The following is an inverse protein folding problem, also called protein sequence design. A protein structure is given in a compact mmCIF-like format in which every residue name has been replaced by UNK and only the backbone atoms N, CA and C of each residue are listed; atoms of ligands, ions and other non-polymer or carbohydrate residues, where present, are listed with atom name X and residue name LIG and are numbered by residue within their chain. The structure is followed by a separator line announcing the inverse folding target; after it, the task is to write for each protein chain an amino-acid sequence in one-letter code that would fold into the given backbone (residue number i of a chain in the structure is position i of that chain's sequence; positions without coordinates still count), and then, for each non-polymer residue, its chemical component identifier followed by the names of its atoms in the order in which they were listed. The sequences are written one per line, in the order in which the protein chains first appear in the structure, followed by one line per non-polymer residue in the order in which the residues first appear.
data_IF_665921216391
#
_entry.id   IF_665921216391
#
_cell.length_a   1.000
_cell.length_b   1.000
_cell.length_c   1.000
_cell.angle_alpha   90.00
_cell.angle_beta   90.00
_cell.angle_gamma   90.00
#
_symmetry.space_group_name_H-M   'P 1'
#
loop_
_entity.id
_entity.type
_entity.pdbx_description
1 polymer ?
#
# COMPACT_ATOMS: atom_id res chain seq x y z
N UNK A 1 -5.23 -29.55 -8.30
CA UNK A 1 -5.14 -28.63 -9.13
C UNK A 1 -3.28 -28.53 -10.33
N UNK A 2 -3.41 -28.86 -11.33
CA UNK A 2 -1.81 -28.99 -11.68
C UNK A 2 -2.22 -27.89 -12.38
N UNK A 3 -1.33 -26.81 -12.38
CA UNK A 3 -0.75 -25.67 -13.24
C UNK A 3 -0.22 -25.75 -14.49
N UNK A 4 -0.66 -26.83 -15.16
CA UNK A 4 0.08 -26.88 -16.77
C UNK A 4 -1.49 -26.95 -17.74
N UNK A 5 -1.92 -25.86 -17.75
CA UNK A 5 -3.25 -25.57 -18.67
C UNK A 5 -2.25 -24.23 -19.84
N UNK A 6 -2.11 -24.93 -21.34
CA UNK A 6 -1.60 -23.71 -22.10
C UNK A 6 -2.80 -22.91 -22.28
N UNK A 7 -3.90 -23.15 -21.78
CA UNK A 7 -4.73 -21.51 -22.09
C UNK A 7 -4.90 -20.86 -20.91
N UNK A 8 -4.54 -20.99 -20.10
CA UNK A 8 -4.03 -19.81 -18.69
C UNK A 8 -2.71 -19.06 -18.94
N UNK A 9 -3.12 -18.12 -19.88
CA UNK A 9 -2.11 -17.11 -19.96
C UNK A 9 -1.70 -16.68 -18.08
N UNK A 10 -0.87 -16.43 -17.36
CA UNK A 10 -0.99 -15.62 -16.25
C UNK A 10 -1.48 -14.30 -16.79
N UNK A 11 -2.36 -13.69 -15.85
CA UNK A 11 -2.90 -12.36 -15.98
C UNK A 11 -1.64 -11.39 -16.15
N UNK A 12 -0.89 -10.24 -16.81
CA UNK A 12 -0.37 -9.77 -16.36
C UNK A 12 -0.57 -8.46 -15.54
N UNK A 13 0.14 -9.05 -14.37
CA UNK A 13 0.20 -8.18 -12.94
C UNK A 13 0.65 -6.61 -13.04
N UNK A 14 -0.59 -5.82 -13.29
CA UNK A 14 0.16 -4.34 -12.59
C UNK A 14 0.52 -4.10 -11.55
N UNK A 15 1.83 -3.85 -11.22
CA UNK A 15 2.55 -3.32 -9.89
C UNK A 15 3.30 -2.06 -9.87
N UNK A 16 2.57 -1.19 -9.04
CA UNK A 16 2.87 -0.10 -8.81
C UNK A 16 4.90 0.03 -8.41
N UNK A 17 5.34 1.01 -8.74
CA UNK A 17 7.03 0.92 -8.56
C UNK A 17 7.43 1.52 -6.88
N UNK A 18 8.13 0.63 -6.54
CA UNK A 18 8.28 1.37 -5.24
C UNK A 18 10.02 1.84 -5.28
N UNK A 19 10.12 1.87 -7.18
CA UNK A 19 11.67 3.32 -7.21
C UNK A 19 11.32 4.40 -6.71
N UNK A 20 11.96 4.79 -5.86
CA UNK A 20 11.69 6.45 -5.03
C UNK A 20 12.51 7.21 -6.86
N UNK A 21 12.82 6.88 -7.28
CA UNK A 21 12.82 7.99 -8.64
C UNK A 21 11.77 7.72 -9.85
N UNK A 22 11.56 7.27 -9.65
CA UNK A 22 9.91 6.58 -10.91
C UNK A 22 8.66 6.72 -10.13
N UNK A 23 8.63 7.00 -8.77
CA UNK A 23 7.07 7.38 -8.40
C UNK A 23 7.23 7.99 -6.89
N UNK A 24 7.40 9.39 -7.15
CA UNK A 24 7.04 10.35 -6.33
C UNK A 24 6.00 9.84 -4.88
N UNK A 25 5.17 9.67 -5.26
CA UNK A 25 4.13 8.76 -4.24
C UNK A 25 4.93 8.34 -3.21
N UNK A 26 5.51 6.76 -3.92
CA UNK A 26 6.43 6.11 -2.87
C UNK A 26 7.30 7.26 -2.67
N UNK A 27 8.26 7.88 -2.95
CA UNK A 27 9.01 8.67 -2.24
C UNK A 27 9.10 9.11 -1.04
N UNK A 28 7.59 9.96 -1.12
CA UNK A 28 7.15 10.98 -0.31
C UNK A 28 6.41 9.96 0.90
N UNK A 29 5.21 9.18 0.60
CA UNK A 29 5.24 7.75 1.57
C UNK A 29 6.27 7.18 2.71
N UNK A 30 7.89 6.60 1.97
CA UNK A 30 8.50 6.47 2.32
C UNK A 30 9.35 6.93 3.20
N UNK A 31 9.37 8.60 2.72
CA UNK A 31 10.34 9.78 3.71
C UNK A 31 9.30 10.14 4.64
N UNK A 32 7.74 10.21 4.34
CA UNK A 32 6.21 10.06 6.04
C UNK A 32 7.00 9.19 7.26
N UNK A 33 6.71 7.93 6.57
CA UNK A 33 6.75 6.85 7.50
C UNK A 33 8.18 7.00 7.99
N UNK A 34 9.16 6.27 7.36
CA UNK A 34 10.65 6.07 7.39
C UNK A 34 11.47 7.48 8.82
N UNK A 35 11.07 8.69 7.95
CA UNK A 35 11.64 9.72 8.77
C UNK A 35 10.74 10.64 9.70
N UNK A 36 9.78 10.90 9.37
CA UNK A 36 8.70 11.34 10.29
C UNK A 36 8.35 10.57 11.55
N UNK A 37 7.70 9.50 11.36
CA UNK A 37 6.85 8.20 12.03
C UNK A 37 7.99 7.51 12.50
N UNK A 38 8.97 7.16 11.96
CA UNK A 38 9.95 6.70 12.55
C UNK A 38 9.86 4.74 12.66
N UNK A 39 9.00 4.57 11.43
CA UNK A 39 8.37 2.94 11.06
C UNK A 39 9.11 2.58 9.88
N UNK A 40 9.28 1.30 9.69
CA UNK A 40 10.25 0.32 9.15
C UNK A 40 9.02 0.07 7.97
N UNK A 41 9.34 0.11 7.30
CA UNK A 41 8.09 -0.40 6.19
C UNK A 41 8.65 -1.89 5.69
N UNK A 42 7.84 -2.64 5.34
CA UNK A 42 8.28 -4.10 4.47
C UNK A 42 7.17 -3.96 3.41
N UNK A 43 7.72 -4.30 2.60
CA UNK A 43 6.99 -3.81 0.80
C UNK A 43 6.46 -5.35 0.57
N UNK A 44 5.83 -5.63 0.11
CA UNK A 44 4.77 -7.39 -0.29
C UNK A 44 4.07 -6.72 -1.35
N UNK A 45 3.80 -7.84 -2.75
CA UNK A 45 2.95 -8.33 -3.68
C UNK A 45 1.45 -8.46 -2.63
N UNK A 46 0.59 -7.76 -2.88
CA UNK A 46 -0.92 -8.09 -1.98
C UNK A 46 -1.48 -9.11 -3.05
N UNK A 47 -1.89 -10.25 -3.05
CA UNK A 47 -2.24 -10.75 -4.61
C UNK A 47 -3.88 -11.12 -3.83
N UNK A 48 -4.16 -10.25 -3.10
CA UNK A 48 -5.55 -9.99 -2.97
C UNK A 48 -6.27 -9.15 -3.52
N UNK A 49 -7.56 -9.23 -4.07
CA UNK A 49 -8.73 -8.77 -5.28
C UNK A 49 -9.01 -7.40 -4.79
N UNK A 50 -8.47 -6.64 -4.67
CA UNK A 50 -8.34 -4.76 -4.15
C UNK A 50 -8.33 -4.24 -5.25
N UNK A 51 -9.42 -3.17 -4.96
CA UNK A 51 -9.24 -1.89 -5.99
C UNK A 51 -8.38 -1.35 -6.64
N UNK A 52 -7.10 -1.65 -5.96
CA UNK A 52 -5.88 -1.39 -6.68
C UNK A 52 -5.43 -1.47 -7.39
N UNK A 53 -6.24 -2.87 -8.05
CA UNK A 53 -6.04 -3.42 -9.76
C UNK A 53 -6.70 -2.63 -10.40
N UNK A 54 -7.82 -2.44 -10.60
CA UNK A 54 -8.23 -1.67 -11.57
C UNK A 54 -7.75 -0.35 -11.41
N UNK A 55 -7.21 0.07 -10.70
CA UNK A 55 -6.65 2.00 -10.77
C UNK A 55 -5.49 1.69 -11.13
N UNK A 56 -4.70 0.47 -10.78
CA UNK A 56 -3.34 0.21 -11.66
C UNK A 56 -3.17 -0.15 -12.97
N UNK A 57 -4.50 -0.82 -13.75
CA UNK A 57 -4.72 -1.14 -14.93
C UNK A 57 -5.19 -0.03 -15.96
N UNK A 58 -5.53 0.97 -15.15
CA UNK A 58 -5.83 2.60 -15.48
C UNK A 58 -4.49 3.61 -15.44
N UNK A 59 -2.83 2.82 -15.12
CA UNK A 59 -1.85 3.36 -15.22
C UNK A 59 -1.53 4.25 -13.93
N UNK A 60 -2.53 4.30 -12.95
CA UNK A 60 -2.48 4.90 -11.86
C UNK A 60 -1.30 4.15 -10.36
N UNK A 61 -0.31 4.41 -10.07
CA UNK A 61 0.25 3.87 -8.64
C UNK A 61 -0.68 4.23 -7.71
N UNK A 62 -0.94 2.88 -7.03
CA UNK A 62 -1.49 2.20 -5.71
C UNK A 62 -0.96 1.53 -4.75
N UNK A 63 -0.91 2.00 -3.60
CA UNK A 63 -0.12 1.61 -2.38
C UNK A 63 -0.78 1.22 -1.53
N UNK A 64 -1.36 -0.59 -1.06
CA UNK A 64 -1.81 -0.72 -0.13
C UNK A 64 -1.71 -0.74 1.31
N UNK A 65 -2.01 0.05 2.29
CA UNK A 65 -1.14 -0.03 3.78
C UNK A 65 -2.46 0.29 4.47
N UNK A 66 -1.92 -0.24 5.65
CA UNK A 66 -2.83 -0.27 6.88
C UNK A 66 -1.77 0.06 7.69
N UNK A 67 -2.05 1.11 9.01
CA UNK A 67 -1.12 1.05 10.19
C UNK A 67 -1.83 0.43 11.38
N UNK A 68 -1.72 -1.26 11.06
CA UNK A 68 -1.84 -2.32 12.30
C UNK A 68 -0.32 -2.77 12.51
N UNK A 69 0.02 -1.67 12.24
CA UNK A 69 1.67 -2.90 13.59
C UNK A 69 1.51 -3.65 14.54
N UNK A 70 2.03 -4.74 14.26
CA UNK A 70 1.92 -5.59 15.84
C UNK A 70 0.53 -5.82 15.96
N UNK A 71 -0.18 -6.11 15.07
CA UNK A 71 -1.45 -6.73 15.16
C UNK A 71 -1.40 -8.43 14.64
N UNK A 72 -1.86 -9.29 14.95
CA UNK A 72 -1.90 -10.59 13.93
C UNK A 72 -3.27 -10.26 13.25
N UNK A 73 -2.76 -10.92 11.95
CA UNK A 73 -3.43 -11.31 10.98
C UNK A 73 -4.93 -11.76 10.84
N UNK A 74 -5.69 -11.58 11.28
CA UNK A 74 -7.07 -11.86 10.95
C UNK A 74 -7.87 -12.08 10.16
N UNK A 75 -8.08 -11.42 8.97
CA UNK A 75 -8.80 -10.60 8.05
C UNK A 75 -9.59 -11.70 7.23
N UNK A 76 -10.29 -11.74 7.41
CA UNK A 76 -11.80 -13.16 7.23
C UNK A 76 -11.92 -13.65 7.65
N UNK A 77 -11.13 -14.05 9.72
CA UNK A 77 -11.20 -14.97 10.37
C UNK A 77 -11.78 -14.84 11.26
N UNK A 78 -12.62 -15.89 12.13
CA UNK A 78 -13.26 -15.52 13.58
C UNK A 78 -12.93 -14.69 14.42
N UNK A 79 -13.84 -13.59 14.79
CA UNK A 79 -13.66 -12.69 16.03
C UNK A 79 -12.35 -11.58 15.71
N UNK A 80 -12.13 -11.38 14.30
CA UNK A 80 -11.52 -10.19 13.26
C UNK A 80 -11.42 -9.24 14.19
N UNK A 81 -10.39 -8.52 14.97
CA UNK A 81 -10.71 -7.20 15.89
C UNK A 81 -9.39 -6.45 15.70
N UNK A 82 -9.44 -5.12 16.23
CA UNK A 82 -8.49 -4.55 16.12
C UNK A 82 -8.50 -3.68 17.53
N UNK A 83 -6.98 -3.45 18.40
CA UNK A 83 -6.75 -2.90 18.84
C UNK A 83 -7.33 -1.24 18.94
N UNK A 84 -8.72 -0.97 20.03
CA UNK A 84 -8.48 0.33 20.08
C UNK A 84 -7.31 1.68 19.64
N UNK A 85 -6.08 1.24 20.65
CA UNK A 85 -4.89 1.94 20.64
C UNK A 85 -4.04 2.33 19.37
N UNK A 86 -4.23 0.53 18.69
CA UNK A 86 -3.65 0.66 17.10
C UNK A 86 -4.46 1.43 16.32
N UNK A 87 -5.87 1.02 16.20
CA UNK A 87 -6.86 2.02 15.65
C UNK A 87 -6.50 4.12 15.69
N UNK A 88 -6.19 4.03 16.95
CA UNK A 88 -6.04 5.79 17.18
C UNK A 88 -4.85 5.93 16.75
N UNK A 89 -3.60 4.82 17.09
CA UNK A 89 -2.21 5.26 16.61
C UNK A 89 -2.27 5.45 14.73
N UNK A 90 -3.33 4.57 14.19
CA UNK A 90 -3.67 4.40 12.60
C UNK A 90 -4.06 6.24 12.19
N UNK A 91 -4.74 6.67 13.14
CA UNK A 91 -5.48 7.76 12.88
C UNK A 91 -4.10 9.11 12.70
N UNK A 92 -2.96 9.18 13.58
CA UNK A 92 -1.99 9.57 13.72
C UNK A 92 -1.22 9.63 12.80
N UNK A 93 -0.81 8.51 12.08
CA UNK A 93 -0.16 8.20 10.91
C UNK A 93 -0.58 8.73 9.49
N UNK A 94 -2.43 8.28 9.57
CA UNK A 94 -2.90 9.23 8.45
C UNK A 94 -3.26 11.03 8.40
N UNK A 95 -3.06 11.54 9.68
CA UNK A 95 -2.82 13.05 9.30
C UNK A 95 -1.30 13.28 9.39
N UNK A 96 -0.02 12.95 9.24
CA UNK A 96 0.34 12.57 8.65
C UNK A 96 1.18 12.58 7.09
N UNK A 97 0.58 11.80 7.05
CA UNK A 97 0.68 10.75 5.42
C UNK A 97 -0.27 11.61 4.18
N UNK A 98 -1.38 11.69 4.59
CA UNK A 98 -2.27 12.58 3.91
C UNK A 98 -1.90 13.80 3.68
N UNK A 99 -1.83 14.88 4.42
CA UNK A 99 -0.94 16.13 4.11
C UNK A 99 0.32 15.89 3.28
N UNK A 100 1.00 15.17 3.55
CA UNK A 100 2.74 14.99 2.52
C UNK A 100 2.26 14.39 1.21
N UNK A 101 0.99 13.24 1.04
CA UNK A 101 0.98 13.01 -0.20
C UNK A 101 0.02 14.14 -1.12
N UNK A 102 -0.89 14.83 -0.40
CA UNK A 102 -1.69 15.65 -0.77
C UNK A 102 -1.17 16.94 -1.62
N UNK A 103 0.46 17.38 -0.97
CA UNK A 103 1.03 18.49 -1.29
C UNK A 103 2.05 18.48 -1.69
N UNK A 104 2.45 17.17 -3.30
CA UNK A 104 3.58 16.97 -3.72
C UNK A 104 3.71 17.96 -4.74
N UNK A 105 4.69 18.52 -4.73
CA UNK A 105 5.16 19.38 -6.09
C UNK A 105 4.03 18.89 -7.59
N UNK A 106 3.66 19.53 -8.07
CA UNK A 106 3.23 19.54 -9.44
C UNK A 106 4.27 19.08 -10.04
N UNK A 107 5.56 19.45 -10.25
CA UNK A 107 6.42 18.85 -11.19
C UNK A 107 6.68 17.34 -11.06
N UNK A 108 6.62 16.53 -10.15
CA UNK A 108 6.49 15.47 -10.03
C UNK A 108 5.31 15.03 -10.28
N UNK A 109 4.33 15.11 -10.22
CA UNK A 109 3.04 14.07 -10.68
C UNK A 109 2.26 14.30 -11.70
N UNK A 110 2.63 15.32 -13.04
CA UNK A 110 1.72 15.44 -13.73
C UNK A 110 2.59 14.54 -15.33
#
# INVERSE_FOLDING_TARGET
MTQNDPKRQTPSHNVSSIDRKKSPFWATFQDTMEGQLKVKLECEIFPAGTDGRYMRQAGMPVYGFSPMANTPIMLHDHNEALKASTYLEGIKVYEKLIPALANLPKELHD
#
